data_IF_461200134302
#
_entry.id   IF_461200134302
#
_cell.length_a   1.000
_cell.length_b   1.000
_cell.length_c   1.000
_cell.angle_alpha   90.00
_cell.angle_beta   90.00
_cell.angle_gamma   90.00
#
_symmetry.space_group_name_H-M   'P 1'
#
loop_
_entity.id
_entity.type
_entity.pdbx_description
1 polymer ?
#
# COMPACT_ATOMS: atom_id res chain seq x y z
N UNK A 1 10.99 6.65 3.37
CA UNK A 1 10.82 7.32 2.86
C UNK A 1 10.11 8.79 2.73
N UNK A 2 9.74 9.70 2.07
CA UNK A 2 8.69 10.91 3.01
C UNK A 2 8.15 11.72 2.13
N UNK A 3 6.66 11.67 2.26
CA UNK A 3 5.96 12.70 1.84
C UNK A 3 6.22 14.07 2.54
N UNK A 4 6.05 15.09 1.61
CA UNK A 4 6.25 16.19 2.04
C UNK A 4 5.03 17.49 1.61
N UNK A 5 3.81 17.47 1.97
CA UNK A 5 2.82 18.71 1.66
C UNK A 5 3.33 20.07 1.61
N UNK A 6 3.59 20.63 0.54
CA UNK A 6 4.16 22.13 0.11
C UNK A 6 3.16 23.14 0.48
N UNK A 7 1.87 22.84 0.57
CA UNK A 7 0.57 23.59 0.75
C UNK A 7 -0.78 23.00 0.76
N UNK A 8 -1.78 23.44 0.96
CA UNK A 8 -2.92 23.36 0.54
C UNK A 8 -4.02 24.27 1.01
N UNK A 9 -5.29 24.26 -0.05
CA UNK A 9 -6.44 25.21 -0.08
C UNK A 9 -7.59 24.64 -0.27
N UNK A 10 -9.11 25.06 -0.23
CA UNK A 10 -9.80 24.91 -1.36
C UNK A 10 -10.29 24.49 -1.56
N UNK A 11 -9.17 24.33 -3.01
CA UNK A 11 -9.29 23.89 -4.32
C UNK A 11 -8.70 22.79 -4.64
N UNK A 12 -7.38 22.47 -3.68
CA UNK A 12 -6.71 21.61 -3.89
C UNK A 12 -5.15 21.65 -3.29
N UNK A 13 -4.00 20.73 -3.16
CA UNK A 13 -2.78 20.34 -2.37
C UNK A 13 -1.80 20.28 -3.78
N UNK A 14 -0.17 20.45 -2.99
CA UNK A 14 0.51 19.63 -3.78
C UNK A 14 1.67 19.26 -2.41
N UNK A 15 2.28 17.94 -3.28
CA UNK A 15 2.66 17.23 -2.43
C UNK A 15 3.98 16.50 -3.23
N UNK A 16 5.27 16.37 -2.64
CA UNK A 16 6.51 15.97 -3.16
C UNK A 16 7.20 14.81 -2.19
N UNK A 17 7.69 13.41 -3.13
CA UNK A 17 7.56 12.30 -2.72
C UNK A 17 9.42 12.18 -2.56
N UNK A 18 10.13 12.01 -1.72
CA UNK A 18 11.77 12.17 -1.29
C UNK A 18 12.07 10.82 -1.15
N UNK A 19 13.25 10.60 -1.09
CA UNK A 19 13.73 9.15 -0.71
C UNK A 19 15.49 9.41 -0.73
N UNK A 20 16.19 9.30 0.37
CA UNK A 20 17.48 10.11 0.58
C UNK A 20 18.14 11.14 0.34
N UNK A 21 16.22 12.08 -0.06
CA UNK A 21 16.78 13.49 -0.21
C UNK A 21 16.80 13.81 -1.56
N UNK A 22 16.67 12.54 -2.02
CA UNK A 22 16.09 12.89 -4.00
C UNK A 22 14.55 12.97 -3.96
N UNK A 23 14.06 13.69 -4.55
CA UNK A 23 12.60 13.63 -5.30
C UNK A 23 12.73 12.32 -6.44
N UNK A 24 11.28 11.61 -6.20
CA UNK A 24 10.82 10.21 -6.51
C UNK A 24 9.66 10.45 -6.92
N UNK A 25 9.09 9.19 -8.29
CA UNK A 25 7.98 9.16 -8.14
C UNK A 25 7.72 7.89 -7.97
N UNK A 26 6.41 8.00 -7.43
CA UNK A 26 5.52 7.14 -6.74
C UNK A 26 3.98 7.46 -6.58
N UNK A 27 3.66 5.91 -6.74
CA UNK A 27 2.01 6.39 -6.67
C UNK A 27 1.80 6.29 -4.93
N UNK A 28 0.15 6.94 -4.65
CA UNK A 28 0.05 7.06 -3.65
C UNK A 28 -1.41 7.33 -3.33
N UNK A 29 -1.69 6.48 -2.05
CA UNK A 29 -3.15 6.65 -1.39
C UNK A 29 -3.69 8.01 -0.93
N UNK A 30 -4.00 8.79 -0.87
CA UNK A 30 -4.59 10.30 -0.48
C UNK A 30 -5.90 10.23 0.22
N UNK A 31 -5.93 11.04 1.17
CA UNK A 31 -7.05 11.34 1.82
C UNK A 31 -6.94 13.15 1.80
N UNK A 32 -8.41 13.68 1.74
CA UNK A 32 -8.52 14.65 2.42
C UNK A 32 -10.03 14.99 2.49
N UNK A 33 -10.30 15.40 4.45
CA UNK A 33 -11.18 15.80 4.64
C UNK A 33 -11.59 17.27 5.24
N UNK A 34 -12.93 17.86 4.70
CA UNK A 34 -13.53 19.00 4.92
C UNK A 34 -14.81 19.27 5.02
N UNK A 35 -14.78 20.24 4.56
CA UNK A 35 -16.74 21.03 4.82
C UNK A 35 -16.90 21.72 3.34
N UNK A 36 -18.21 21.42 3.05
CA UNK A 36 -18.33 21.51 2.06
C UNK A 36 -19.48 23.07 2.30
N UNK A 37 -19.26 24.17 0.88
CA UNK A 37 -20.02 25.65 1.06
C UNK A 37 -21.49 25.43 0.87
N UNK A 38 -22.07 23.99 -0.07
CA UNK A 38 -23.20 24.18 -0.38
C UNK A 38 -23.51 23.17 -0.74
N UNK A 39 -24.61 21.92 0.00
CA UNK A 39 -24.79 22.10 1.49
C UNK A 39 -23.51 21.57 2.21
N UNK A 40 -23.69 22.57 3.23
CA UNK A 40 -23.04 22.84 4.18
C UNK A 40 -22.93 21.19 4.94
N UNK A 41 -21.66 20.57 4.99
CA UNK A 41 -21.99 19.59 5.52
C UNK A 41 -20.07 18.63 5.49
N UNK A 42 -19.52 17.68 6.41
CA UNK A 42 -18.11 17.39 5.88
C UNK A 42 -18.40 16.48 5.14
N UNK A 43 -16.79 16.77 3.65
CA UNK A 43 -17.20 16.14 2.99
C UNK A 43 -15.45 14.99 3.15
N UNK A 44 -15.27 13.75 2.59
CA UNK A 44 -13.86 13.26 2.15
C UNK A 44 -13.86 12.70 1.05
N UNK A 45 -12.70 13.46 0.71
CA UNK A 45 -12.03 13.27 -0.73
C UNK A 45 -10.87 11.81 -0.54
N UNK A 46 -10.63 10.84 -0.79
CA UNK A 46 -10.15 10.11 -1.18
C UNK A 46 -9.82 9.57 -2.47
N UNK A 47 -8.78 8.63 -2.67
CA UNK A 47 -8.51 8.30 -3.99
C UNK A 47 -6.97 7.73 -4.18
N UNK A 48 -6.36 7.23 -5.31
CA UNK A 48 -5.13 6.61 -5.62
C UNK A 48 -4.35 7.34 -6.90
N UNK A 49 -3.27 7.75 -6.56
CA UNK A 49 -2.75 8.61 -8.24
C UNK A 49 -1.38 7.38 -8.68
N UNK A 50 -1.16 7.20 -9.32
CA UNK A 50 0.04 6.66 -10.39
C UNK A 50 1.04 7.34 -10.01
N UNK A 51 2.27 6.95 -10.04
CA UNK A 51 4.06 7.82 -10.55
C UNK A 51 3.24 8.73 -11.53
N UNK A 52 3.07 8.15 -12.51
CA UNK A 52 2.67 8.88 -13.22
C UNK A 52 1.59 10.21 -13.32
N UNK A 53 0.86 10.24 -12.81
CA UNK A 53 -0.25 11.27 -12.57
C UNK A 53 -1.41 10.75 -12.19
N UNK A 54 -1.74 9.85 -13.42
CA UNK A 54 -2.51 8.91 -13.66
C UNK A 54 -4.10 8.72 -12.52
N UNK A 55 -4.73 9.16 -12.20
CA UNK A 55 -5.87 9.20 -11.22
C UNK A 55 -6.57 7.99 -11.34
N UNK A 56 -6.48 6.57 -9.92
CA UNK A 56 -7.08 5.48 -10.82
C UNK A 56 -8.48 5.61 -9.79
N UNK A 57 -9.07 6.06 -8.38
CA UNK A 57 -9.79 6.34 -8.03
C UNK A 57 -10.09 7.46 -7.53
N UNK A 58 -11.53 7.70 -7.44
CA UNK A 58 -11.86 9.09 -7.10
C UNK A 58 -11.07 9.95 -7.75
N UNK A 59 -11.26 9.91 -9.17
CA UNK A 59 -11.29 10.72 -10.04
C UNK A 59 -12.26 11.68 -10.52
N UNK A 60 -13.67 11.29 -10.29
CA UNK A 60 -15.05 12.31 -10.10
C UNK A 60 -14.93 13.28 -9.02
N UNK A 61 -13.80 13.39 -8.22
CA UNK A 61 -13.58 14.35 -7.20
C UNK A 61 -12.32 15.41 -7.18
N UNK A 62 -12.12 14.95 -7.71
CA UNK A 62 -10.43 15.49 -8.34
C UNK A 62 -9.25 15.20 -9.16
N UNK A 63 -8.78 15.69 -9.62
CA UNK A 63 -7.28 15.78 -11.04
C UNK A 63 -6.28 16.03 -10.43
N UNK A 64 -5.63 15.11 -11.12
CA UNK A 64 -4.00 15.22 -10.85
C UNK A 64 -2.89 15.85 -11.95
N UNK A 65 -1.84 17.19 -11.63
CA UNK A 65 -0.88 17.01 -12.78
C UNK A 65 0.30 16.99 -11.87
N UNK A 66 1.11 16.12 -12.42
CA UNK A 66 2.48 15.66 -12.36
C UNK A 66 3.08 16.56 -12.95
N UNK A 67 4.47 16.73 -12.51
CA UNK A 67 5.33 17.57 -13.09
C UNK A 67 6.87 15.65 -13.16
N UNK A 68 6.50 15.87 -14.19
CA UNK A 68 7.27 14.66 -14.75
C UNK A 68 9.60 14.62 -14.35
N UNK A 69 9.57 13.51 -13.62
CA UNK A 69 10.79 13.47 -13.13
C UNK A 69 11.69 14.27 -12.06
N UNK A 70 10.15 15.06 -11.42
CA UNK A 70 10.35 15.95 -9.99
C UNK A 70 10.07 15.20 -9.04
N UNK A 71 8.49 14.40 -8.96
CA UNK A 71 8.18 13.87 -7.78
C UNK A 71 7.23 14.60 -7.27
N UNK A 72 6.82 15.95 -8.37
CA UNK A 72 6.12 16.59 -7.56
C UNK A 72 4.64 16.80 -7.96
N UNK A 73 2.99 16.50 -7.49
CA UNK A 73 2.51 16.51 -7.83
C UNK A 73 1.63 17.33 -7.06
N UNK A 74 0.68 17.99 -8.27
CA UNK A 74 -0.63 18.67 -7.64
C UNK A 74 -1.89 18.32 -7.73
N UNK A 75 -2.91 17.93 -6.44
CA UNK A 75 -4.21 17.85 -6.76
C UNK A 75 -5.40 18.88 -6.40
N UNK A 76 -5.96 18.95 -7.32
CA UNK A 76 -6.77 20.22 -7.96
C UNK A 76 -8.17 19.68 -7.38
N UNK A 77 -9.19 19.88 -6.72
CA UNK A 77 -10.23 18.97 -6.39
C UNK A 77 -11.13 19.94 -7.41
N UNK A 78 -12.12 19.09 -7.84
CA UNK A 78 -13.06 19.17 -9.21
C UNK A 78 -14.35 20.16 -8.72
N UNK A 79 -14.63 19.75 -7.12
CA UNK A 79 -15.50 20.70 -6.48
C UNK A 79 -14.36 21.59 -5.15
N UNK A 80 -14.60 22.93 -5.01
CA UNK A 80 -13.59 23.43 -3.82
C UNK A 80 -14.58 22.87 -2.59
N UNK A 81 -13.79 22.70 -1.39
CA UNK A 81 -14.26 22.38 -0.10
C UNK A 81 -13.06 22.56 0.71
N UNK A 82 -13.16 23.58 1.52
CA UNK A 82 -12.27 23.38 2.96
C UNK A 82 -11.97 22.76 3.27
N UNK A 83 -10.50 22.32 3.61
CA UNK A 83 -9.90 21.32 4.44
C UNK A 83 -10.19 21.76 5.42
N UNK A 84 -10.55 21.22 6.38
CA UNK A 84 -10.76 21.15 7.56
C UNK A 84 -10.50 19.97 8.22
N UNK A 85 -9.67 19.72 9.35
CA UNK A 85 -9.78 18.54 10.09
C UNK A 85 -9.99 19.33 11.74
N UNK A 86 -10.35 18.70 12.53
CA UNK A 86 -10.50 19.22 14.12
C UNK A 86 -8.97 20.29 14.46
N UNK A 87 -7.67 20.30 13.54
CA UNK A 87 -6.91 20.79 14.04
C UNK A 87 -5.83 21.43 13.09
N UNK A 88 -6.63 21.60 11.67
CA UNK A 88 -5.93 22.35 10.96
C UNK A 88 -4.95 21.23 10.17
N UNK A 89 -5.33 20.35 10.14
CA UNK A 89 -3.66 19.23 9.73
C UNK A 89 -4.13 19.25 8.14
N UNK A 90 -3.02 19.33 7.51
CA UNK A 90 -2.76 19.18 5.98
C UNK A 90 -3.62 17.61 5.88
N UNK A 91 -4.12 17.09 4.46
CA UNK A 91 -4.48 16.20 4.04
C UNK A 91 -3.56 15.11 3.86
N UNK A 92 -3.81 13.84 4.17
CA UNK A 92 -2.74 12.62 4.34
C UNK A 92 -2.60 11.91 3.05
N UNK A 93 -0.97 11.62 2.32
CA UNK A 93 -0.45 11.31 1.73
C UNK A 93 0.30 10.20 1.86
N UNK A 94 -0.11 8.97 1.96
CA UNK A 94 0.46 7.58 1.86
C UNK A 94 1.11 7.32 0.65
N UNK A 95 2.61 6.80 0.45
CA UNK A 95 2.98 6.32 -0.56
C UNK A 95 2.58 4.65 -0.40
N UNK A 96 2.19 4.13 -1.62
CA UNK A 96 1.62 2.94 -2.04
C UNK A 96 2.37 2.36 -2.82
N UNK A 97 2.35 1.09 -3.48
CA UNK A 97 2.81 0.07 -4.43
C UNK A 97 1.94 0.77 -5.34
N UNK A 98 2.34 0.46 -6.81
CA UNK A 98 2.22 1.43 -8.06
C UNK A 98 0.61 0.86 -8.34
N UNK A 99 -0.38 0.99 -8.60
CA UNK A 99 -1.99 0.33 -8.69
C UNK A 99 -1.74 0.08 -9.91
N UNK A 100 -2.65 -1.28 -10.61
CA UNK A 100 -1.96 -2.20 -11.89
C UNK A 100 -3.60 -1.42 -12.79
N UNK A 101 -2.90 -0.89 -14.21
CA UNK A 101 -4.07 -0.26 -14.78
C UNK A 101 -4.49 -2.05 -15.71
N UNK A 102 -5.15 -2.88 -14.98
CA UNK A 102 -6.03 -3.35 -15.46
C UNK A 102 -7.37 -3.45 -16.28
N UNK A 103 -7.30 -2.77 -17.44
CA UNK A 103 -8.36 -3.00 -18.54
C UNK A 103 -9.21 -3.91 -18.30
N UNK A 104 -9.94 -4.43 -17.52
CA UNK A 104 -11.55 -5.71 -17.15
C UNK A 104 -12.81 -4.81 -17.74
N UNK A 105 -13.06 -5.50 -19.29
CA UNK A 105 -14.54 -5.15 -18.55
C UNK A 105 -14.69 -5.84 -17.76
N UNK A 106 -15.63 -4.90 -16.65
CA UNK A 106 -16.09 -5.73 -15.31
C UNK A 106 -17.87 -5.45 -16.07
N UNK A 107 -18.25 -6.80 -16.00
CA UNK A 107 -19.91 -6.89 -16.52
C UNK A 107 -20.58 -6.59 -15.83
N UNK A 108 -21.55 -5.74 -16.03
CA UNK A 108 -22.87 -5.35 -15.13
C UNK A 108 -22.85 -5.83 -14.12
N UNK A 109 -22.92 -4.96 -12.92
CA UNK A 109 -23.35 -5.37 -11.85
C UNK A 109 -21.82 -5.91 -10.94
N UNK A 110 -20.87 -5.86 -11.38
CA UNK A 110 -19.45 -5.94 -10.56
C UNK A 110 -18.71 -4.68 -10.17
N UNK A 111 -18.34 -4.57 -9.03
CA UNK A 111 -17.45 -3.71 -8.50
C UNK A 111 -16.11 -4.22 -8.12
N UNK A 112 -15.17 -3.47 -9.21
CA UNK A 112 -13.15 -3.39 -8.53
C UNK A 112 -12.85 -2.61 -7.55
N UNK A 113 -12.61 -3.32 -6.80
CA UNK A 113 -12.43 -3.02 -4.98
C UNK A 113 -10.85 -2.89 -4.42
N UNK A 114 -10.22 -2.24 -4.19
CA UNK A 114 -8.35 -2.66 -3.51
C UNK A 114 -8.58 -2.65 -1.85
N UNK A 115 -7.85 -3.83 -1.80
CA UNK A 115 -7.78 -3.82 0.12
C UNK A 115 -6.26 -3.71 0.16
N UNK A 116 -5.64 -3.21 0.95
CA UNK A 116 -4.21 -2.72 1.27
C UNK A 116 -3.71 -3.82 2.86
N UNK A 117 -2.59 -4.07 3.10
CA UNK A 117 -2.74 -4.87 4.57
C UNK A 117 -0.59 -4.40 4.63
N UNK A 118 -0.49 -4.19 6.08
CA UNK A 118 0.74 -4.52 6.80
C UNK A 118 1.06 -5.46 7.69
N UNK A 119 2.04 -6.32 7.52
CA UNK A 119 1.84 -7.56 7.93
C UNK A 119 3.23 -8.02 8.53
N UNK A 120 3.31 -7.79 10.08
CA UNK A 120 4.95 -7.79 10.75
C UNK A 120 5.00 -9.70 10.19
N UNK A 121 6.62 -9.95 10.51
CA UNK A 121 7.74 -11.24 10.48
C UNK A 121 6.62 -12.20 10.98
N UNK A 122 5.54 -11.89 12.43
CA UNK A 122 5.18 -13.17 12.66
C UNK A 122 3.81 -12.89 12.21
N UNK A 123 3.33 -12.39 11.30
CA UNK A 123 2.07 -12.81 10.38
C UNK A 123 1.26 -12.01 11.27
N UNK A 124 1.19 -10.83 12.05
CA UNK A 124 0.73 -10.16 13.03
C UNK A 124 -0.32 -8.96 12.00
N UNK A 125 -1.09 -8.57 11.93
CA UNK A 125 -1.64 -7.07 11.21
C UNK A 125 -1.36 -6.32 12.00
N UNK A 126 -0.78 -5.13 11.35
CA UNK A 126 -0.26 -4.20 11.69
C UNK A 126 -1.13 -2.79 11.44
N UNK A 127 -2.03 -3.23 10.10
CA UNK A 127 -2.46 -2.09 9.70
C UNK A 127 -3.03 -3.26 8.39
N UNK A 128 -4.19 -2.11 7.62
CA UNK A 128 -5.18 -2.35 6.66
C UNK A 128 -6.66 -2.50 6.43
N UNK A 129 -6.97 -2.63 5.41
CA UNK A 129 -8.62 -2.43 4.91
C UNK A 129 -9.32 -3.33 6.09
N UNK A 130 -9.98 -2.45 6.33
CA UNK A 130 -11.46 -2.82 7.28
C UNK A 130 -12.35 -3.05 6.66
N UNK A 131 -13.23 -4.11 6.87
CA UNK A 131 -14.58 -4.54 7.09
C UNK A 131 -16.01 -3.30 7.18
N UNK A 132 -15.87 -1.87 6.10
CA UNK A 132 -16.45 -0.87 6.50
C UNK A 132 -17.39 -0.79 7.56
N UNK A 133 -18.05 -1.86 8.18
CA UNK A 133 -19.08 -2.19 8.79
C UNK A 133 -18.61 -2.57 10.48
N UNK A 134 -17.55 -2.46 10.89
CA UNK A 134 -16.53 -2.85 11.41
C UNK A 134 -15.12 -2.54 12.07
N UNK A 135 -14.80 -2.45 13.10
CA UNK A 135 -13.14 -2.31 13.41
C UNK A 135 -12.43 -3.47 12.72
N UNK A 136 -13.14 -4.76 12.33
CA UNK A 136 -12.22 -5.96 11.60
C UNK A 136 -11.66 -5.94 10.49
N UNK A 137 -10.55 -5.88 10.33
CA UNK A 137 -9.61 -6.37 9.38
C UNK A 137 -10.39 -7.22 7.95
N UNK A 138 -10.29 -6.45 6.39
CA UNK A 138 -11.12 -7.37 5.55
C UNK A 138 -10.35 -8.65 5.04
N UNK A 139 -9.49 -9.12 5.56
CA UNK A 139 -8.26 -10.13 5.48
C UNK A 139 -8.36 -10.91 7.02
N UNK A 140 -7.53 -11.81 6.65
CA UNK A 140 -6.52 -12.87 7.49
C UNK A 140 -5.27 -12.99 6.96
N UNK A 141 -4.57 -12.88 8.21
CA UNK A 141 -3.15 -13.85 7.92
C UNK A 141 -2.95 -14.89 8.60
N UNK A 142 -2.33 -16.23 7.80
CA UNK A 142 -1.84 -17.31 8.68
C UNK A 142 -0.25 -17.96 8.15
N UNK A 143 0.48 -17.64 9.05
CA UNK A 143 2.09 -17.90 9.01
C UNK A 143 1.76 -19.64 8.65
N UNK A 144 2.65 -20.70 8.32
CA UNK A 144 2.78 -21.82 8.19
C UNK A 144 4.11 -22.10 9.45
N UNK A 145 3.98 -22.59 10.77
CA UNK A 145 4.99 -22.37 11.57
C UNK A 145 6.15 -23.28 10.92
N UNK A 146 5.97 -24.10 10.08
CA UNK A 146 7.35 -25.06 9.30
C UNK A 146 7.87 -24.58 8.23
N UNK A 147 7.39 -23.84 7.76
CA UNK A 147 8.39 -23.23 6.28
C UNK A 147 8.60 -21.78 6.45
N UNK A 148 10.05 -21.45 6.49
CA UNK A 148 10.11 -19.82 6.59
C UNK A 148 9.52 -19.04 5.86
N UNK A 149 9.13 -18.03 5.88
CA UNK A 149 8.72 -17.05 4.86
C UNK A 149 7.01 -17.33 4.53
N UNK A 150 6.53 -18.85 5.06
CA UNK A 150 5.23 -18.92 4.21
C UNK A 150 3.87 -18.16 4.81
N UNK A 151 3.17 -17.89 4.16
CA UNK A 151 2.01 -16.88 4.26
C UNK A 151 0.87 -17.12 3.52
N UNK A 152 -0.32 -17.55 4.21
CA UNK A 152 -1.26 -17.63 3.50
C UNK A 152 -2.62 -16.18 3.91
N UNK A 153 -2.42 -15.28 2.62
CA UNK A 153 -3.44 -14.52 3.34
C UNK A 153 -5.14 -15.05 3.08
N UNK A 154 -6.16 -14.28 4.18
CA UNK A 154 -7.64 -15.16 3.13
C UNK A 154 -8.22 -13.86 3.25
N UNK A 155 -9.28 -13.31 2.08
CA UNK A 155 -10.34 -12.69 2.50
C UNK A 155 -11.66 -12.74 3.47
N UNK A 156 -11.66 -11.75 4.09
CA UNK A 156 -13.28 -12.30 4.71
C UNK A 156 -14.46 -12.56 3.81
N UNK A 157 -14.72 -13.48 4.19
CA UNK A 157 -16.55 -13.94 3.13
C UNK A 157 -17.17 -12.35 2.62
N UNK A 158 -17.16 -11.72 3.41
CA UNK A 158 -17.94 -10.24 3.75
C UNK A 158 -17.73 -9.92 2.55
N UNK A 159 -16.68 -9.74 1.93
CA UNK A 159 -16.04 -9.19 0.63
C UNK A 159 -16.52 -9.48 -0.48
N UNK A 160 -17.56 -10.32 -0.50
CA UNK A 160 -18.23 -11.25 -1.45
C UNK A 160 -17.10 -11.23 -3.09
N UNK A 161 -15.97 -11.79 -2.46
CA UNK A 161 -15.08 -11.88 -3.63
C UNK A 161 -15.37 -12.68 -4.52
N UNK A 162 -15.29 -12.22 -6.10
CA UNK A 162 -15.84 -12.84 -7.51
C UNK A 162 -14.37 -13.27 -8.06
N UNK A 163 -13.51 -12.68 -8.22
CA UNK A 163 -12.22 -12.58 -9.02
C UNK A 163 -11.23 -11.71 -8.26
N UNK A 164 -10.11 -12.91 -7.88
CA UNK A 164 -9.00 -11.65 -7.13
C UNK A 164 -8.16 -11.87 -8.91
N UNK A 165 -7.49 -11.15 -9.11
CA UNK A 165 -6.23 -11.00 -10.22
C UNK A 165 -5.47 -11.11 -9.71
N UNK A 166 -4.53 -12.62 -10.43
CA UNK A 166 -3.01 -12.26 -10.02
C UNK A 166 -2.07 -11.41 -10.25
N UNK A 167 -2.21 -10.70 -11.34
CA UNK A 167 -1.44 -9.31 -12.01
C UNK A 167 -2.47 -8.16 -11.54
N UNK A 168 -3.06 -8.34 -10.16
CA UNK A 168 -3.94 -7.28 -8.96
C UNK A 168 -2.68 -7.67 -7.60
N UNK A 169 -2.30 -8.58 -7.68
CA UNK A 169 -1.96 -8.83 -6.27
C UNK A 169 -0.44 -8.34 -6.27
N UNK A 170 0.13 -7.03 -5.25
CA UNK A 170 1.21 -6.54 -4.89
C UNK A 170 1.60 -7.30 -3.52
N UNK A 171 2.54 -6.96 -3.23
CA UNK A 171 3.63 -7.57 -2.07
C UNK A 171 4.82 -7.67 -2.41
N UNK A 172 5.55 -6.53 -1.28
CA UNK A 172 6.71 -6.13 -0.83
C UNK A 172 6.93 -6.04 0.28
N UNK A 173 8.52 -6.30 0.38
CA UNK A 173 8.76 -6.36 1.62
C UNK A 173 8.73 -4.72 2.38
N UNK A 174 8.70 -4.84 3.71
CA UNK A 174 8.65 -3.46 3.98
C UNK A 174 9.68 -3.19 5.33
N UNK A 175 10.85 -2.44 4.62
CA UNK A 175 11.81 -2.83 4.94
C UNK A 175 12.45 -1.90 6.20
N UNK A 176 11.43 -0.94 6.62
CA UNK A 176 11.49 0.35 7.47
C UNK A 176 11.03 -0.74 9.21
N UNK A 177 10.49 -1.55 9.24
CA UNK A 177 10.31 -2.74 9.96
C UNK A 177 11.40 -3.72 10.02
N UNK A 178 12.19 -4.24 9.35
CA UNK A 178 13.41 -5.41 9.55
C UNK A 178 14.40 -4.37 10.73
N UNK A 179 14.65 -5.10 11.80
CA UNK A 179 15.54 -4.48 12.33
C UNK A 179 16.82 -4.58 11.68
N UNK A 180 17.99 -3.20 12.64
CA UNK A 180 19.07 -3.48 11.66
C UNK A 180 19.78 -3.66 12.19
N UNK A 181 20.52 -5.03 11.50
CA UNK A 181 21.40 -5.85 11.61
C UNK A 181 22.82 -5.36 12.29
N UNK A 182 22.59 -5.94 13.79
CA UNK A 182 23.37 -5.39 14.51
C UNK A 182 25.09 -5.32 14.42
N UNK A 183 25.55 -5.04 13.73
CA UNK A 183 27.14 -4.52 13.54
C UNK A 183 27.83 -5.28 14.79
N UNK A 184 28.07 -6.36 15.01
CA UNK A 184 28.83 -7.04 16.05
C UNK A 184 30.07 -6.59 16.66
N UNK A 185 29.50 -5.73 18.23
CA UNK A 185 31.14 -5.44 18.80
C UNK A 185 31.93 -6.53 19.03
N UNK A 186 33.09 -5.84 18.68
CA UNK A 186 34.62 -7.10 18.96
C UNK A 186 35.03 -6.92 20.14
N UNK A 187 33.66 -8.01 20.96
CA UNK A 187 34.04 -9.01 21.95
C UNK A 187 33.21 -10.10 23.23
N UNK A 188 32.36 -10.64 21.60
CA UNK A 188 31.81 -12.02 21.62
C UNK A 188 32.00 -12.52 20.34
N UNK A 189 32.29 -13.45 20.54
CA UNK A 189 32.51 -14.73 19.51
C UNK A 189 30.99 -14.87 19.10
N UNK A 190 30.94 -13.84 17.64
CA UNK A 190 29.88 -14.08 16.81
C UNK A 190 29.88 -14.75 16.17
N UNK A 191 29.66 -16.51 16.94
CA UNK A 191 29.31 -17.35 15.37
C UNK A 191 28.14 -17.10 14.96
N UNK A 192 28.64 -17.15 12.96
CA UNK A 192 27.56 -16.87 11.87
C UNK A 192 27.66 -15.91 11.93
N UNK A 193 28.52 -14.61 11.07
CA UNK A 193 28.42 -14.08 9.74
C UNK A 193 27.85 -15.35 8.57
N UNK A 194 26.83 -14.78 8.30
CA UNK A 194 25.80 -15.82 8.07
C UNK A 194 26.15 -16.60 7.19
N UNK A 195 25.97 -18.10 6.92
CA UNK A 195 25.87 -18.99 6.14
C UNK A 195 25.50 -18.41 4.69
N UNK A 196 24.81 -17.77 4.20
CA UNK A 196 23.96 -16.80 3.06
C UNK A 196 24.70 -16.27 2.88
N UNK A 197 25.45 -15.38 2.53
CA UNK A 197 26.56 -14.22 1.80
C UNK A 197 25.67 -13.18 2.46
N UNK A 198 26.25 -11.58 1.83
CA UNK A 198 25.76 -10.04 1.62
C UNK A 198 24.22 -10.24 1.12
N UNK A 199 23.70 -9.32 1.55
CA UNK A 199 22.16 -9.42 1.20
C UNK A 199 22.38 -8.22 0.63
N UNK A 200 21.94 -8.89 -0.56
CA UNK A 200 21.63 -7.13 -1.64
C UNK A 200 20.24 -7.22 -2.35
N UNK A 201 19.43 -7.71 -1.47
CA UNK A 201 18.25 -6.47 -1.84
C UNK A 201 16.78 -7.67 -0.82
N UNK A 202 15.38 -7.60 -1.25
CA UNK A 202 14.15 -7.98 -0.62
C UNK A 202 13.19 -8.49 -1.75
N UNK A 203 12.63 -9.53 -1.90
CA UNK A 203 11.42 -9.40 -2.61
C UNK A 203 10.63 -10.82 -2.28
N UNK A 204 9.45 -10.98 -2.59
CA UNK A 204 8.40 -11.48 -2.22
C UNK A 204 7.73 -12.49 -3.83
N UNK A 205 8.33 -14.48 -3.20
CA UNK A 205 7.68 -14.87 -4.34
C UNK A 205 5.98 -14.70 -3.99
N UNK A 206 5.31 -14.92 -5.24
CA UNK A 206 3.49 -15.49 -5.48
C UNK A 206 2.89 -16.57 -5.23
N UNK A 207 2.92 -17.45 -4.55
CA UNK A 207 2.82 -18.74 -4.86
C UNK A 207 1.33 -19.38 -5.44
N UNK A 208 0.86 -18.68 -5.06
CA UNK A 208 -0.89 -19.33 -5.62
C UNK A 208 -1.98 -17.63 -5.10
N UNK A 209 -2.74 -17.95 -5.82
CA UNK A 209 -4.15 -16.99 -6.18
C UNK A 209 -5.34 -17.29 -6.21
N UNK A 210 -6.20 -16.97 -5.41
CA UNK A 210 -7.36 -17.27 -6.26
C UNK A 210 -8.26 -16.79 -5.16
N UNK A 211 -9.16 -16.32 -5.55
CA UNK A 211 -10.79 -15.38 -4.93
C UNK A 211 -10.84 -15.58 -3.34
N UNK A 212 -10.29 -16.57 -3.20
CA UNK A 212 -10.44 -16.32 -1.20
C UNK A 212 -9.14 -15.87 -0.96
N UNK A 213 -7.96 -15.26 -1.89
CA UNK A 213 -6.88 -14.66 -0.97
C UNK A 213 -5.40 -15.26 -1.82
N UNK A 214 -4.74 -15.36 -1.59
CA UNK A 214 -3.38 -15.40 -2.05
C UNK A 214 -2.01 -16.38 -0.72
N UNK A 215 -0.75 -16.69 -1.64
CA UNK A 215 0.10 -17.47 -0.70
C UNK A 215 1.04 -17.08 -1.16
N UNK A 216 2.13 -16.18 -0.46
CA UNK A 216 3.27 -15.68 -0.76
C UNK A 216 4.64 -16.05 0.01
N UNK A 217 5.93 -15.82 0.12
CA UNK A 217 6.82 -15.96 0.72
C UNK A 217 7.90 -14.78 0.57
N UNK A 218 8.46 -14.02 1.31
CA UNK A 218 9.30 -12.85 1.47
C UNK A 218 10.57 -13.66 1.73
N UNK A 219 11.88 -13.21 0.73
CA UNK A 219 12.62 -13.64 0.66
C UNK A 219 14.04 -12.80 0.96
N UNK A 220 15.26 -12.70 1.30
CA UNK A 220 16.49 -12.12 1.41
C UNK A 220 17.01 -12.74 -0.24
N UNK A 221 17.39 -11.72 -0.92
CA UNK A 221 17.94 -11.71 -1.96
C UNK A 221 19.78 -11.60 -1.37
N UNK A 222 20.73 -12.76 -1.55
CA UNK A 222 21.89 -12.48 -1.50
C UNK A 222 23.04 -13.10 -2.56
N UNK A 223 23.67 -12.85 -2.38
CA UNK A 223 24.82 -13.50 -3.70
C UNK A 223 24.76 -15.04 -4.15
N UNK A 224 24.22 -15.77 -2.85
CA UNK A 224 24.29 -17.04 -3.21
C UNK A 224 22.44 -17.47 -3.84
N UNK A 225 21.30 -16.34 -3.77
CA UNK A 225 20.27 -16.98 -4.19
C UNK A 225 19.24 -16.55 -3.21
N UNK A 226 17.88 -16.69 -3.49
CA UNK A 226 16.57 -16.54 -2.10
C UNK A 226 16.82 -17.16 -0.99
N UNK A 227 17.02 -16.39 -0.26
CA UNK A 227 17.20 -17.31 1.17
C UNK A 227 15.36 -16.88 1.60
N UNK A 228 14.83 -17.38 2.23
CA UNK A 228 13.39 -17.00 2.36
C UNK A 228 13.69 -17.43 3.69
N UNK A 229 12.73 -16.14 4.52
CA UNK A 229 12.38 -15.93 5.68
C UNK A 229 10.99 -15.04 5.75
N UNK A 230 10.67 -15.36 7.42
CA UNK A 230 10.32 -13.97 7.86
C UNK A 230 10.39 -13.09 7.71
N UNK A 231 9.86 -11.82 6.91
CA UNK A 231 9.85 -10.72 6.82
C UNK A 231 8.44 -10.01 6.81
N UNK A 232 8.51 -8.74 7.61
CA UNK A 232 7.30 -7.50 7.59
C UNK A 232 7.12 -7.25 5.71
N UNK A 233 5.62 -7.58 5.45
CA UNK A 233 5.53 -6.97 4.31
C UNK A 233 4.65 -6.12 4.44
N UNK A 234 4.20 -5.46 3.26
CA UNK A 234 2.94 -4.38 2.76
C UNK A 234 2.34 -5.18 1.70
N UNK A 235 1.37 -4.85 1.13
CA UNK A 235 0.42 -5.69 -0.03
C UNK A 235 -0.55 -4.70 -0.47
N UNK A 236 -1.09 -4.64 -1.49
CA UNK A 236 -2.00 -4.09 -2.17
C UNK A 236 -2.71 -4.90 -3.26
N UNK A 237 -4.13 -5.25 -2.85
CA UNK A 237 -4.75 -6.27 -3.90
C UNK A 237 -6.11 -5.36 -4.21
N UNK A 238 -5.98 -6.15 -5.80
CA UNK A 238 -7.07 -5.67 -6.49
C UNK A 238 -8.20 -6.66 -6.95
N UNK A 239 -9.53 -6.50 -6.56
CA UNK A 239 -10.46 -7.80 -7.02
C UNK A 239 -12.11 -7.02 -7.43
N UNK A 240 -12.31 -8.04 -7.50
CA UNK A 240 -13.62 -7.71 -7.95
C UNK A 240 -14.35 -8.60 -6.80
N UNK A 241 -15.67 -7.38 -6.62
CA UNK A 241 -17.01 -8.39 -5.76
C UNK A 241 -18.25 -8.31 -6.53
N UNK A 242 -19.05 -9.20 -6.51
CA UNK A 242 -20.30 -8.59 -6.80
C UNK A 242 -21.20 -7.67 -6.53
N UNK A 243 -22.11 -6.60 -7.23
CA UNK A 243 -22.74 -6.13 -6.28
C UNK A 243 -24.18 -6.65 -5.18
N UNK A 244 -24.07 -5.90 -4.49
CA UNK A 244 -25.33 -6.43 -3.18
C UNK A 244 -26.55 -6.25 -3.86
#
# INVERSE_FOLDING_TARGET
MNVNIIGFNTNGFTYVISQGGQQVERAVSLSAFGIDFNPFGPRMISGTVRSDGTVVTGGENFSVSHEACTGIYTVTFKRAFTIVDAENQPPEVTVIPEPINVGVGAPVGNVSDIITGLVDAQGRILDGTTLGTSDEYAFTIVKNPSVNGYYRMRFRPELNVELLLEGGVQIEVFEDLIPPQESCCCSCTCCESGANGDILGYGVDLINVDKTGFIYRPYEETILGKNYRDLPVNFSVLFIRKES
#
